data_IF_708230440303
#
_entry.id   IF_708230440303
#
_cell.length_a   1.000
_cell.length_b   1.000
_cell.length_c   1.000
_cell.angle_alpha   90.00
_cell.angle_beta   90.00
_cell.angle_gamma   90.00
#
_symmetry.space_group_name_H-M   'P 1'
#
loop_
_entity.id
_entity.type
_entity.pdbx_description
1 polymer ?
#
# COMPACT_ATOMS: atom_id res chain seq x y z
N UNK A 1 -10.90 -25.64 0.27
CA UNK A 1 -11.36 -24.58 1.69
C UNK A 1 -11.98 -24.58 2.22
N UNK A 2 -12.15 -24.99 3.11
CA UNK A 2 -13.78 -25.77 3.99
C UNK A 2 -14.67 -24.35 3.82
N UNK A 3 -15.24 -24.48 4.76
CA UNK A 3 -16.79 -23.52 5.03
C UNK A 3 -16.52 -22.60 5.90
N UNK A 4 -16.00 -22.98 6.94
CA UNK A 4 -15.56 -22.34 8.29
C UNK A 4 -14.40 -21.43 7.85
N UNK A 5 -12.90 -21.70 7.07
CA UNK A 5 -12.24 -20.36 6.84
C UNK A 5 -12.49 -19.46 6.16
N UNK A 6 -13.76 -20.23 4.64
CA UNK A 6 -14.48 -18.96 3.68
C UNK A 6 -15.27 -17.90 4.62
N UNK A 7 -15.88 -17.90 5.77
CA UNK A 7 -16.67 -17.41 6.80
C UNK A 7 -15.77 -16.82 7.37
N UNK A 8 -14.75 -17.16 8.27
CA UNK A 8 -13.27 -16.69 8.60
C UNK A 8 -12.70 -15.26 7.73
N UNK A 9 -12.21 -15.45 6.52
CA UNK A 9 -12.16 -14.48 5.37
C UNK A 9 -12.60 -13.90 4.80
N UNK A 10 -14.40 -13.98 4.66
CA UNK A 10 -15.33 -13.18 4.38
C UNK A 10 -15.48 -12.06 5.93
N UNK A 11 -15.13 -12.57 6.95
CA UNK A 11 -15.80 -11.91 7.91
C UNK A 11 -14.19 -10.68 8.02
N UNK A 12 -13.27 -11.28 8.13
CA UNK A 12 -11.64 -10.05 8.49
C UNK A 12 -12.26 -9.03 6.85
N UNK A 13 -12.22 -9.55 5.63
CA UNK A 13 -11.84 -8.86 4.78
C UNK A 13 -13.35 -7.68 4.84
N UNK A 14 -14.90 -8.06 5.36
CA UNK A 14 -15.59 -7.37 5.39
C UNK A 14 -15.07 -6.27 7.40
N UNK A 15 -14.49 -6.93 7.65
CA UNK A 15 -13.73 -5.59 9.17
C UNK A 15 -12.75 -4.74 8.66
N UNK A 16 -12.18 -5.58 7.48
CA UNK A 16 -10.88 -4.43 7.10
C UNK A 16 -11.14 -3.39 6.51
N UNK A 17 -12.55 -3.72 5.19
CA UNK A 17 -12.86 -2.68 4.12
C UNK A 17 -14.01 -1.67 6.00
N UNK A 18 -14.81 -1.84 6.47
CA UNK A 18 -15.08 -0.93 7.31
C UNK A 18 -14.39 -0.35 8.08
N UNK A 19 -13.76 -0.57 8.44
CA UNK A 19 -12.35 -0.04 9.11
C UNK A 19 -11.91 1.29 8.26
N UNK A 20 -10.92 1.03 7.16
CA UNK A 20 -10.89 1.61 6.13
C UNK A 20 -11.48 2.38 5.08
N UNK A 21 -13.22 2.68 5.89
CA UNK A 21 -14.04 3.17 5.54
C UNK A 21 -14.76 3.30 4.39
N UNK A 22 -14.47 2.20 3.81
CA UNK A 22 -14.84 1.06 2.48
C UNK A 22 -16.36 0.66 2.72
N UNK A 23 -17.11 0.33 1.47
CA UNK A 23 -18.42 -0.51 1.43
C UNK A 23 -18.20 -1.91 1.98
N UNK A 24 -18.76 -2.80 3.17
CA UNK A 24 -17.99 -3.79 3.64
C UNK A 24 -18.70 -4.98 2.46
N UNK A 25 -18.42 -5.09 1.35
CA UNK A 25 -19.29 -5.85 0.18
C UNK A 25 -17.95 -5.94 -0.97
N UNK A 26 -17.46 -6.95 -0.66
CA UNK A 26 -16.14 -6.75 -1.93
C UNK A 26 -16.49 -6.13 -3.32
N UNK A 27 -17.70 -6.72 -3.99
CA UNK A 27 -18.10 -6.30 -5.37
C UNK A 27 -19.02 -4.69 -5.12
N UNK A 28 -19.40 -3.82 -3.91
CA UNK A 28 -19.34 -2.93 -4.10
C UNK A 28 -17.74 -1.51 -4.41
N UNK A 29 -16.77 -2.17 -4.57
CA UNK A 29 -15.70 -1.61 -4.11
C UNK A 29 -14.84 -2.02 -5.72
N UNK A 30 -14.50 -3.34 -5.97
CA UNK A 30 -14.06 -3.86 -7.13
C UNK A 30 -14.70 -2.93 -8.13
N UNK A 31 -14.10 -2.62 -9.48
CA UNK A 31 -14.45 -2.33 -10.43
C UNK A 31 -14.86 -0.50 -10.27
N UNK A 32 -14.51 -0.36 -9.09
CA UNK A 32 -14.98 1.19 -8.63
C UNK A 32 -13.52 2.55 -8.71
N UNK A 33 -14.01 3.42 -9.18
CA UNK A 33 -13.04 4.41 -9.20
C UNK A 33 -12.92 5.08 -7.87
N UNK A 34 -11.38 5.28 -7.70
CA UNK A 34 -11.02 5.97 -6.63
C UNK A 34 -10.23 7.00 -7.02
N UNK A 35 -9.75 7.83 -6.13
CA UNK A 35 -8.87 9.14 -5.81
C UNK A 35 -8.17 9.38 -4.63
N UNK A 36 -6.92 9.02 -4.92
CA UNK A 36 -5.60 9.06 -3.65
C UNK A 36 -5.03 10.39 -3.95
N UNK A 37 -4.99 11.11 -3.19
CA UNK A 37 -4.16 12.29 -2.70
C UNK A 37 -2.93 12.24 -1.90
N UNK A 38 -1.63 12.32 -2.39
CA UNK A 38 -0.68 12.35 -1.49
C UNK A 38 0.76 13.61 -1.35
N UNK A 39 1.01 14.13 -0.25
CA UNK A 39 2.31 15.45 -0.53
C UNK A 39 3.39 14.73 -0.53
N UNK A 40 4.36 15.44 -1.42
CA UNK A 40 5.58 14.67 -1.26
C UNK A 40 6.44 15.98 -1.59
N UNK A 41 7.28 16.22 -1.10
CA UNK A 41 8.15 17.71 -0.83
C UNK A 41 7.24 19.18 -1.26
N UNK A 42 7.61 19.50 -1.90
CA UNK A 42 6.54 20.92 -2.09
C UNK A 42 5.34 20.71 -3.31
N UNK A 43 5.17 19.55 -3.40
CA UNK A 43 3.87 19.44 -4.77
C UNK A 43 2.84 17.97 -4.10
N UNK A 44 1.75 18.76 -4.51
CA UNK A 44 0.24 17.98 -4.20
C UNK A 44 0.17 17.12 -5.52
N UNK A 45 0.13 15.72 -4.87
CA UNK A 45 -0.07 14.33 -6.28
C UNK A 45 -1.33 14.00 -6.15
N UNK A 46 -2.13 13.94 -7.51
CA UNK A 46 -3.19 13.11 -7.34
C UNK A 46 -3.37 11.94 -8.19
N UNK A 47 -3.05 10.90 -7.97
CA UNK A 47 -3.53 9.24 -8.71
C UNK A 47 -5.28 9.81 -8.36
N UNK A 48 -6.11 9.06 -9.58
CA UNK A 48 -6.80 8.09 -10.16
C UNK A 48 -6.75 6.98 -11.18
N UNK A 49 -8.05 6.04 -10.66
CA UNK A 49 -8.23 4.80 -11.89
C UNK A 49 -9.46 4.46 -10.93
N UNK A 50 -9.36 2.81 -11.67
CA UNK A 50 -10.32 1.64 -10.83
C UNK A 50 -9.64 0.95 -10.14
N UNK A 51 -9.99 0.29 -8.91
CA UNK A 51 -10.07 -0.53 -8.06
C UNK A 51 -10.12 -2.19 -8.98
N UNK A 52 -8.94 -3.08 -8.92
CA UNK A 52 -9.03 -4.11 -9.58
C UNK A 52 -9.36 -5.46 -9.23
N UNK A 53 -9.05 -5.09 -7.59
CA UNK A 53 -8.57 -6.57 -6.91
C UNK A 53 -8.75 -5.89 -5.24
N UNK A 54 -8.59 -6.31 -3.96
CA UNK A 54 -8.52 -6.15 -3.06
C UNK A 54 -8.16 -7.71 -2.48
N UNK A 55 -7.77 -7.31 -1.16
CA UNK A 55 -6.28 -8.10 -0.77
C UNK A 55 -6.21 -7.52 1.07
N UNK A 56 -6.28 -8.91 1.79
CA UNK A 56 -6.27 -8.68 3.64
C UNK A 56 -4.60 -9.26 3.39
N UNK A 57 -3.85 -8.60 3.75
CA UNK A 57 -2.28 -8.76 4.31
C UNK A 57 -2.48 -9.83 5.50
N UNK A 58 -1.48 -10.25 5.66
CA UNK A 58 -1.77 -11.57 7.03
C UNK A 58 -1.26 -10.92 7.81
N UNK A 59 -0.94 -9.23 8.63
CA UNK A 59 -0.51 -8.62 8.84
C UNK A 59 -1.81 -7.89 9.72
N UNK A 60 -2.91 -7.76 9.31
CA UNK A 60 -3.84 -7.23 9.26
C UNK A 60 -3.80 -5.66 8.96
N UNK A 61 -4.23 -5.98 7.27
CA UNK A 61 -4.54 -4.70 6.14
C UNK A 61 -4.98 -4.87 5.19
N UNK A 62 -5.54 -3.72 4.56
CA UNK A 62 -6.40 -3.95 3.17
C UNK A 62 -5.52 -3.27 2.37
N UNK A 63 -5.45 -3.95 0.71
CA UNK A 63 -4.34 -3.72 -0.29
C UNK A 63 -5.40 -3.61 -0.78
N UNK A 64 -5.14 -2.92 -1.79
CA UNK A 64 -6.23 -2.04 -2.87
C UNK A 64 -5.41 -2.21 -4.05
N UNK A 65 -5.78 -3.33 -5.45
CA UNK A 65 -4.82 -3.14 -6.04
C UNK A 65 -5.27 -2.43 -7.99
N UNK A 66 -4.75 -1.53 -8.20
CA UNK A 66 -5.83 -0.48 -8.54
C UNK A 66 -5.25 -0.29 -10.18
N UNK A 67 -5.83 0.33 -10.99
CA UNK A 67 -5.55 0.45 -12.82
C UNK A 67 -4.82 2.20 -12.71
N UNK A 68 -4.02 2.26 -13.84
CA UNK A 68 -2.60 2.90 -13.72
C UNK A 68 -1.69 2.92 -12.75
N UNK A 69 -0.49 1.90 -13.21
CA UNK A 69 0.86 1.21 -12.88
C UNK A 69 1.67 2.30 -12.39
N UNK A 70 1.36 3.98 -12.40
CA UNK A 70 2.49 4.58 -12.58
C UNK A 70 2.40 5.66 -11.45
N UNK A 71 2.67 5.66 -10.68
CA UNK A 71 3.65 7.05 -9.39
C UNK A 71 5.04 7.79 -9.31
N UNK A 72 4.90 9.17 -9.93
CA UNK A 72 6.14 9.63 -10.18
C UNK A 72 7.29 8.79 -11.29
N UNK A 73 6.88 8.25 -12.02
CA UNK A 73 7.73 6.94 -12.82
C UNK A 73 7.48 5.97 -12.68
N UNK A 74 7.83 5.47 -11.00
CA UNK A 74 7.53 4.51 -10.73
C UNK A 74 6.62 3.78 -10.86
N UNK A 75 6.53 2.19 -10.62
CA UNK A 75 5.44 1.30 -10.92
C UNK A 75 4.55 1.59 -9.41
N UNK A 76 3.63 1.61 -9.51
CA UNK A 76 2.50 1.54 -7.91
C UNK A 76 2.04 0.05 -8.15
N UNK A 77 2.37 -0.25 -6.86
CA UNK A 77 2.02 -1.63 -6.70
C UNK A 77 0.39 -1.80 -6.35
N UNK A 78 0.18 -1.21 -5.26
CA UNK A 78 -0.95 -1.09 -4.64
C UNK A 78 -1.22 0.13 -3.32
N UNK A 79 -2.29 0.50 -3.48
CA UNK A 79 -3.01 1.40 -2.46
C UNK A 79 -3.64 1.05 -1.00
N UNK A 80 -2.76 0.73 -0.13
CA UNK A 80 -2.92 0.06 1.14
C UNK A 80 -3.74 1.09 2.09
N UNK A 81 -4.42 0.65 3.10
CA UNK A 81 -4.65 1.15 4.71
C UNK A 81 -4.19 -0.05 5.67
N UNK A 82 -3.72 0.52 6.51
CA UNK A 82 -3.02 -0.29 7.60
C UNK A 82 -2.81 1.06 8.94
N UNK A 83 -2.84 0.65 9.91
CA UNK A 83 -2.94 1.83 11.49
C UNK A 83 -3.55 2.91 10.98
N UNK A 84 -4.88 2.52 10.48
CA UNK A 84 -5.74 4.00 10.18
C UNK A 84 -4.93 4.75 9.39
N UNK A 85 -4.16 4.79 8.24
CA UNK A 85 -3.65 5.49 7.47
C UNK A 85 -3.54 4.78 5.99
N UNK A 86 -3.75 5.41 4.88
CA UNK A 86 -3.57 5.17 3.46
C UNK A 86 -2.46 5.64 2.98
N UNK A 87 -1.70 4.63 2.15
CA UNK A 87 -0.57 4.68 1.55
C UNK A 87 -0.82 4.24 0.53
N UNK A 88 0.25 4.84 -0.36
CA UNK A 88 0.85 4.33 -2.18
C UNK A 88 1.71 2.96 -1.81
N UNK A 89 1.79 2.30 -2.23
CA UNK A 89 3.21 1.45 -1.93
C UNK A 89 3.60 1.29 -3.52
N UNK A 90 4.89 2.10 -3.70
CA UNK A 90 5.92 1.57 -4.90
C UNK A 90 6.80 0.63 -5.15
N UNK A 91 7.23 0.69 -6.29
CA UNK A 91 8.29 -0.43 -6.68
C UNK A 91 9.52 0.94 -6.46
N UNK A 92 10.38 0.79 -5.82
CA UNK A 92 11.10 1.92 -5.83
C UNK A 92 11.85 0.36 -5.52
N UNK A 93 13.07 0.31 -6.35
CA UNK A 93 14.74 -0.57 -6.38
C UNK A 93 15.57 -0.03 -4.73
N UNK A 94 15.87 -0.92 -3.82
CA UNK A 94 16.81 -0.29 -2.78
C UNK A 94 17.99 0.35 -3.60
N UNK A 95 18.38 1.06 -2.45
CA UNK A 95 19.80 1.63 -3.14
C UNK A 95 21.04 -0.16 -2.71
N UNK A 96 21.90 -0.57 -3.84
CA UNK A 96 22.36 -1.32 -3.71
C UNK A 96 23.73 -0.65 -3.05
N UNK A 97 24.75 -1.32 -2.30
CA UNK A 97 25.47 -1.12 -1.61
C UNK A 97 26.79 -2.20 -1.88
N UNK A 98 27.82 -1.71 -2.17
CA UNK A 98 28.83 -2.24 -2.29
C UNK A 98 29.79 -2.97 -1.34
N UNK A 99 29.82 -3.82 -1.01
CA UNK A 99 31.08 -4.61 -0.11
C UNK A 99 31.62 -3.62 0.75
N UNK A 100 32.43 -2.98 0.09
CA UNK A 100 33.74 -2.10 0.79
C UNK A 100 32.06 -0.70 1.50
N UNK A 101 31.46 -0.84 0.70
CA UNK A 101 30.26 0.11 1.44
C UNK A 101 29.81 -0.32 2.89
N UNK A 102 29.41 -1.73 2.94
CA UNK A 102 28.89 -2.48 3.73
C UNK A 102 29.98 -2.97 5.36
N UNK A 103 31.05 -2.76 4.75
CA UNK A 103 32.33 -2.97 5.72
C UNK A 103 32.85 -1.42 6.43
N UNK A 104 32.07 -0.40 5.99
CA UNK A 104 32.26 0.90 6.45
C UNK A 104 31.54 1.38 7.38
N UNK A 105 30.20 0.84 7.41
CA UNK A 105 28.77 0.80 8.06
C UNK A 105 28.80 0.31 9.21
N UNK A 106 28.75 0.79 10.24
CA UNK A 106 27.71 -0.35 11.28
C UNK A 106 26.74 -1.12 10.93
N UNK A 107 26.69 -2.22 12.38
CA UNK A 107 25.17 -2.49 11.55
C UNK A 107 23.92 -2.06 11.95
N UNK A 108 24.14 -0.98 13.05
CA UNK A 108 22.71 0.07 13.45
C UNK A 108 22.58 0.76 12.50
N UNK A 109 23.57 1.18 11.37
CA UNK A 109 23.36 2.75 10.72
C UNK A 109 22.79 1.89 8.94
N UNK A 110 23.47 0.25 9.01
CA UNK A 110 23.00 -0.18 7.88
C UNK A 110 21.43 -0.87 8.04
N UNK A 111 20.62 -0.83 8.99
CA UNK A 111 20.03 -1.62 9.43
C UNK A 111 18.61 -0.06 9.48
N UNK A 112 19.20 1.38 10.14
CA UNK A 112 18.38 2.30 9.42
C UNK A 112 18.60 2.55 8.02
N UNK A 113 19.58 2.48 7.30
CA UNK A 113 19.80 2.81 5.65
C UNK A 113 18.66 1.49 4.97
N UNK A 114 18.86 0.27 5.47
CA UNK A 114 17.34 -0.07 5.12
C UNK A 114 16.33 -0.39 5.35
N UNK A 115 15.62 0.36 6.85
CA UNK A 115 14.94 1.15 7.17
C UNK A 115 13.92 2.27 5.90
N UNK A 116 15.28 3.82 5.70
CA UNK A 116 15.21 4.39 5.04
C UNK A 116 14.66 3.78 3.31
N UNK A 117 14.86 3.05 2.90
CA UNK A 117 14.62 2.31 1.56
C UNK A 117 13.20 2.30 1.92
N UNK A 118 12.93 1.47 2.81
CA UNK A 118 11.74 0.51 2.93
C UNK A 118 10.58 1.86 2.72
N UNK A 119 10.91 2.82 4.09
CA UNK A 119 9.71 3.73 4.06
C UNK A 119 9.45 5.27 3.01
N UNK A 120 10.89 5.02 1.84
CA UNK A 120 11.11 5.48 0.90
C UNK A 120 9.65 5.12 -0.64
N UNK A 121 9.41 3.70 -0.33
CA UNK A 121 8.54 2.58 -1.04
C UNK A 121 7.08 3.45 -0.61
N UNK A 122 6.71 4.10 0.25
CA UNK A 122 5.17 4.28 1.28
C UNK A 122 5.15 6.09 1.18
N UNK A 123 3.91 6.02 0.20
CA UNK A 123 3.63 7.35 0.49
C UNK A 123 2.25 7.53 1.29
N UNK A 124 2.07 8.33 2.34
CA UNK A 124 0.85 8.65 3.27
C UNK A 124 0.00 9.91 2.12
N UNK A 125 -1.08 9.33 2.45
CA UNK A 125 -1.79 10.42 1.93
C UNK A 125 -3.79 9.96 1.79
N UNK A 126 -4.64 10.63 1.26
CA UNK A 126 -5.91 10.74 1.47
C UNK A 126 -6.46 9.85 0.25
N UNK A 127 -7.79 8.66 0.54
CA UNK A 127 -8.57 7.62 -0.51
C UNK A 127 -9.46 8.18 -0.18
N UNK A 128 -9.84 8.24 -1.41
CA UNK A 128 -11.61 8.25 -1.60
C UNK A 128 -12.05 7.55 -2.98
N UNK A 129 -13.12 6.72 -2.20
CA UNK A 129 -13.87 5.76 -3.36
C UNK A 129 -14.86 6.68 -4.21
N UNK A 130 -14.86 6.45 -5.22
CA UNK A 130 -16.10 7.51 -6.36
C UNK A 130 -17.25 6.74 -6.57
#
# INVERSE_FOLDING_TARGET
>A
MSLAQNQTFESTLETELREAGLPPVPSEVVGRLYRFGCEHGSHHHILSGTIQAIEVSDEGGLDLYVSNPRFWGERLISIMHSNGKWMAYVDIKPREWSDEALERISAEEHECAIQEDIAAKFFEGEFQLL
#
